data_IF_699396225015
#
_entry.id   IF_699396225015
#
_cell.length_a   1.000
_cell.length_b   1.000
_cell.length_c   1.000
_cell.angle_alpha   90.00
_cell.angle_beta   90.00
_cell.angle_gamma   90.00
#
_symmetry.space_group_name_H-M   'P 1'
#
loop_
_entity.id
_entity.type
_entity.pdbx_description
1 polymer ?
#
# COMPACT_ATOMS: atom_id res chain seq x y z
N UNK A 1 10.90 29.42 9.21
CA UNK A 1 9.53 28.72 9.31
C UNK A 1 9.65 27.79 8.28
N UNK A 2 9.15 26.60 9.21
CA UNK A 2 9.30 25.36 8.43
C UNK A 2 7.44 25.01 7.99
N UNK A 3 7.14 24.58 7.06
CA UNK A 3 5.44 24.91 6.90
C UNK A 3 5.30 23.22 6.80
N UNK A 4 4.89 22.92 7.62
CA UNK A 4 3.81 22.11 7.99
C UNK A 4 3.45 22.02 6.72
N UNK A 5 3.04 20.81 5.73
CA UNK A 5 2.37 20.79 4.85
C UNK A 5 1.18 19.80 5.43
N UNK A 6 0.22 20.68 5.72
CA UNK A 6 -1.39 20.26 6.25
C UNK A 6 -2.00 18.79 5.38
N UNK A 7 -1.95 18.01 6.25
CA UNK A 7 -2.85 16.56 5.61
C UNK A 7 -4.19 17.07 4.84
N UNK A 8 -4.69 18.15 5.00
CA UNK A 8 -5.51 18.82 3.66
C UNK A 8 -5.46 18.45 2.96
N UNK A 9 -4.10 18.91 2.03
CA UNK A 9 -3.79 19.06 0.57
C UNK A 9 -4.00 17.29 0.36
N UNK A 10 -3.70 16.52 0.62
CA UNK A 10 -3.86 15.27 0.18
C UNK A 10 -4.81 14.77 0.02
N UNK A 11 -6.24 14.86 0.77
CA UNK A 11 -7.88 15.04 0.71
C UNK A 11 -8.01 15.48 -0.65
N UNK A 12 -8.28 16.86 -1.00
CA UNK A 12 -8.10 16.91 -1.61
C UNK A 12 -8.02 16.63 -3.15
N UNK A 13 -6.40 16.39 -3.45
CA UNK A 13 -6.07 15.45 -4.38
C UNK A 13 -6.79 13.95 -4.57
N UNK A 14 -6.79 13.55 -3.80
CA UNK A 14 -7.94 12.55 -3.28
C UNK A 14 -8.93 12.31 -3.62
N UNK A 15 -10.03 13.35 -3.67
CA UNK A 15 -11.18 13.50 -4.05
C UNK A 15 -11.10 13.87 -5.90
N UNK A 16 -10.03 13.88 -6.17
CA UNK A 16 -9.86 14.66 -7.66
C UNK A 16 -9.15 12.94 -8.36
N UNK A 17 -8.49 12.66 -7.59
CA UNK A 17 -8.33 11.13 -8.06
C UNK A 17 -9.31 9.52 -8.59
N UNK A 18 -10.27 9.83 -7.43
CA UNK A 18 -11.56 8.95 -7.61
C UNK A 18 -12.06 8.87 -9.17
N UNK A 19 -11.58 9.45 -9.87
CA UNK A 19 -12.27 9.54 -11.34
C UNK A 19 -11.42 8.52 -12.39
N UNK A 20 -10.38 8.01 -11.66
CA UNK A 20 -9.01 7.17 -12.45
C UNK A 20 -8.78 6.05 -11.26
N UNK A 21 -8.56 4.77 -11.69
CA UNK A 21 -8.27 3.82 -11.88
C UNK A 21 -7.76 3.70 -9.91
N UNK A 22 -8.08 2.42 -9.33
CA UNK A 22 -8.03 2.14 -7.87
C UNK A 22 -6.62 2.50 -7.03
N UNK A 23 -6.20 4.23 -6.97
CA UNK A 23 -4.98 4.56 -6.21
C UNK A 23 -4.82 4.25 -4.83
N UNK A 24 -3.82 3.25 -4.20
CA UNK A 24 -3.70 3.24 -2.99
C UNK A 24 -2.11 4.32 -2.45
N UNK A 25 -2.71 4.97 -1.67
CA UNK A 25 -1.66 6.12 -0.91
C UNK A 25 -0.56 5.34 -0.05
N UNK A 26 0.76 4.94 -0.33
CA UNK A 26 1.93 4.36 0.74
C UNK A 26 2.64 5.71 1.34
N UNK A 27 2.90 5.78 2.11
CA UNK A 27 3.91 6.49 3.06
C UNK A 27 5.37 5.68 2.76
N UNK A 28 6.04 6.81 2.12
CA UNK A 28 7.74 6.46 1.61
C UNK A 28 8.52 6.71 3.08
N UNK A 29 9.36 6.36 3.31
CA UNK A 29 10.67 6.16 4.71
C UNK A 29 11.00 7.50 4.55
N UNK A 30 10.99 9.01 3.43
CA UNK A 30 11.34 10.37 3.44
C UNK A 30 10.26 11.05 3.87
N UNK A 31 9.41 10.41 4.55
CA UNK A 31 8.03 11.13 4.86
C UNK A 31 6.86 11.82 3.44
N UNK A 32 7.36 11.20 2.01
CA UNK A 32 6.56 11.73 1.13
C UNK A 32 5.16 10.41 1.19
N UNK A 33 4.38 10.97 0.16
CA UNK A 33 3.27 9.85 -0.23
C UNK A 33 3.31 9.35 -1.35
N UNK A 34 2.96 7.76 -1.65
CA UNK A 34 3.30 7.68 -3.16
C UNK A 34 1.58 7.12 -3.59
N UNK A 35 1.21 7.69 -4.64
CA UNK A 35 -0.40 7.11 -5.12
C UNK A 35 0.30 6.25 -5.71
N UNK A 36 -0.12 4.92 -5.80
CA UNK A 36 0.27 3.24 -6.41
C UNK A 36 -0.94 3.36 -6.66
N UNK A 37 -1.28 3.33 -8.57
CA UNK A 37 -1.81 3.24 -9.23
C UNK A 37 -2.13 1.29 -9.56
N UNK A 38 -2.90 0.50 -9.90
CA UNK A 38 -3.26 -1.30 -10.14
C UNK A 38 -3.83 -1.28 -11.58
N UNK A 39 -3.38 -2.00 -12.15
CA UNK A 39 -4.28 -2.30 -12.97
C UNK A 39 -5.16 -4.10 -13.09
N UNK A 40 -6.54 -2.85 -13.38
CA UNK A 40 -7.62 -3.84 -13.34
C UNK A 40 -8.76 -3.15 -12.73
N UNK A 41 -9.74 -3.86 -12.35
CA UNK A 41 -11.08 -3.49 -12.03
C UNK A 41 -11.28 -2.83 -10.28
N UNK A 42 -11.51 -2.24 -10.27
CA UNK A 42 -11.52 -1.63 -8.70
C UNK A 42 -13.17 -2.11 -7.86
N UNK A 43 -12.94 -2.79 -7.02
CA UNK A 43 -13.69 -3.29 -6.05
C UNK A 43 -14.85 -1.96 -5.51
N UNK A 44 -15.98 -2.36 -6.12
CA UNK A 44 -16.99 -1.87 -5.27
C UNK A 44 -17.08 -2.10 -3.65
N UNK A 45 -17.97 -1.12 -2.94
CA UNK A 45 -18.26 -1.65 -1.21
C UNK A 45 -19.11 -2.63 -0.91
N UNK A 46 -20.04 -2.97 -2.39
CA UNK A 46 -21.38 -4.43 -2.35
C UNK A 46 -20.13 -5.46 -2.74
N UNK A 47 -19.13 -5.26 -3.35
CA UNK A 47 -18.36 -6.24 -3.85
C UNK A 47 -17.23 -6.72 -2.84
N UNK A 48 -16.78 -5.75 -2.14
CA UNK A 48 -15.79 -6.15 -1.48
C UNK A 48 -16.58 -7.01 -0.24
N UNK A 49 -18.32 -6.43 0.34
CA UNK A 49 -18.59 -7.22 1.02
C UNK A 49 -18.88 -8.48 0.85
N UNK A 50 -19.36 -9.11 -0.41
CA UNK A 50 -19.22 -10.21 -1.30
C UNK A 50 -18.49 -10.77 -0.81
N UNK A 51 -17.35 -10.57 -1.35
CA UNK A 51 -16.06 -11.19 -1.18
C UNK A 51 -15.51 -11.63 0.14
N UNK A 52 -15.93 -10.91 1.20
CA UNK A 52 -15.37 -11.16 2.63
C UNK A 52 -16.05 -12.15 3.11
N UNK A 53 -17.65 -12.41 2.59
CA UNK A 53 -18.48 -13.48 2.93
C UNK A 53 -18.12 -14.58 2.40
N UNK A 54 -17.56 -14.72 0.94
CA UNK A 54 -16.97 -15.40 0.59
C UNK A 54 -15.71 -16.20 1.23
N UNK A 55 -15.18 -15.12 1.55
CA UNK A 55 -13.60 -15.94 2.60
C UNK A 55 -13.91 -15.96 3.86
N UNK A 56 -15.10 -16.04 4.48
CA UNK A 56 -15.55 -16.32 5.99
C UNK A 56 -16.26 -18.03 5.39
N UNK A 57 -17.05 -18.22 4.40
CA UNK A 57 -17.41 -19.22 3.80
C UNK A 57 -16.88 -20.64 3.64
N UNK A 58 -15.41 -19.89 3.00
CA UNK A 58 -14.15 -20.99 3.07
C UNK A 58 -13.48 -21.51 4.10
N UNK A 59 -14.17 -20.93 5.11
CA UNK A 59 -13.05 -20.93 6.52
C UNK A 59 -11.67 -20.57 6.59
N UNK A 60 -11.42 -19.59 5.39
CA UNK A 60 -10.05 -18.95 5.25
C UNK A 60 -10.97 -17.73 6.79
N UNK A 61 -11.34 -16.63 6.40
CA UNK A 61 -11.69 -15.54 7.70
C UNK A 61 -12.14 -16.08 8.70
N UNK A 62 -12.40 -15.92 10.00
CA UNK A 62 -12.79 -16.42 11.33
C UNK A 62 -14.27 -15.62 11.42
N UNK A 63 -15.60 -16.57 11.68
CA UNK A 63 -16.71 -15.66 11.77
C UNK A 63 -16.60 -14.30 12.25
N UNK A 64 -17.62 -13.39 12.20
CA UNK A 64 -17.98 -12.21 12.63
C UNK A 64 -19.03 -12.95 13.76
N UNK A 65 -18.73 -12.39 15.48
CA UNK A 65 -19.30 -13.04 16.17
C UNK A 65 -20.44 -12.13 16.28
N UNK A 66 -22.18 -12.81 16.91
CA UNK A 66 -23.27 -12.06 17.62
C UNK A 66 -23.06 -10.91 17.82
N UNK A 67 -23.91 -10.20 16.80
CA UNK A 67 -23.38 -8.71 17.52
C UNK A 67 -24.64 -7.85 18.62
N UNK A 68 -24.75 -8.94 19.51
CA UNK A 68 -25.58 -8.12 20.61
C UNK A 68 -25.31 -7.41 21.95
N UNK A 69 -24.07 -7.71 21.83
CA UNK A 69 -22.97 -6.71 23.11
C UNK A 69 -22.83 -5.27 22.32
N UNK A 70 -23.04 -4.60 22.50
CA UNK A 70 -22.30 -2.87 21.87
C UNK A 70 -20.71 -3.32 21.80
N UNK A 71 -20.17 -3.73 22.44
CA UNK A 71 -18.65 -4.08 22.69
C UNK A 71 -18.10 -4.68 21.48
N UNK A 72 -18.78 -5.82 21.04
CA UNK A 72 -18.66 -7.14 20.17
C UNK A 72 -18.89 -6.36 18.61
N UNK A 73 -20.37 -5.52 18.73
CA UNK A 73 -20.53 -4.75 17.29
C UNK A 73 -19.12 -3.45 17.28
N UNK A 74 -18.88 -3.28 18.16
CA UNK A 74 -17.84 -1.95 17.82
C UNK A 74 -16.31 -2.79 17.00
N UNK A 75 -16.31 -3.97 18.18
CA UNK A 75 -14.88 -4.64 17.36
C UNK A 75 -15.08 -5.28 15.77
N UNK A 76 -16.62 -5.87 15.17
CA UNK A 76 -17.20 -5.84 13.98
C UNK A 76 -16.90 -5.07 13.22
N UNK A 77 -17.20 -4.04 13.65
CA UNK A 77 -16.92 -2.94 13.20
C UNK A 77 -15.97 -2.58 12.76
N UNK A 78 -14.50 -2.28 13.25
CA UNK A 78 -13.09 -1.77 13.13
C UNK A 78 -12.79 -3.33 12.52
N UNK A 79 -13.04 -4.57 12.90
CA UNK A 79 -12.60 -5.15 11.67
C UNK A 79 -12.81 -5.84 10.40
N UNK A 80 -14.14 -4.98 9.85
CA UNK A 80 -14.66 -4.68 9.01
C UNK A 80 -14.09 -3.80 8.25
N UNK A 81 -13.53 -2.48 8.69
CA UNK A 81 -13.12 -1.22 8.29
C UNK A 81 -11.72 -1.87 8.06
N UNK A 82 -10.85 -2.52 8.53
CA UNK A 82 -9.79 -2.78 8.41
C UNK A 82 -9.39 -3.60 7.18
N UNK A 83 -10.23 -4.94 6.74
CA UNK A 83 -10.71 -5.31 5.87
C UNK A 83 -11.09 -4.41 4.40
N UNK A 84 -12.24 -3.85 4.58
CA UNK A 84 -12.08 -2.45 3.48
C UNK A 84 -11.19 -1.97 3.28
N UNK A 85 -10.05 -1.05 4.11
CA UNK A 85 -8.99 -0.39 3.88
C UNK A 85 -7.88 -1.11 3.05
N UNK A 86 -7.94 -2.46 3.46
CA UNK A 86 -6.71 -3.47 2.69
C UNK A 86 -7.02 -3.46 1.45
N UNK A 87 -8.32 -3.71 1.14
CA UNK A 87 -8.54 -4.51 -0.26
C UNK A 87 -9.39 -3.56 -1.05
N UNK A 88 -10.08 -2.43 -0.94
CA UNK A 88 -10.40 -1.40 -1.52
C UNK A 88 -9.84 -1.02 -2.85
N UNK A 89 -8.62 -0.27 -2.41
CA UNK A 89 -7.17 0.06 -3.57
C UNK A 89 -6.92 -0.87 -4.19
N UNK A 90 -7.40 -2.37 -4.25
CA UNK A 90 -6.55 -3.52 -5.06
C UNK A 90 -7.40 -3.87 -5.99
N UNK A 91 -7.53 -4.69 -7.32
CA UNK A 91 -7.77 -5.19 -8.66
C UNK A 91 -8.55 -5.98 -7.95
N UNK A 92 -10.23 -5.99 -8.24
CA UNK A 92 -10.81 -7.33 -8.20
C UNK A 92 -10.05 -9.04 -8.68
N UNK A 93 -9.57 -8.86 -9.74
CA UNK A 93 -9.43 -9.86 -10.80
C UNK A 93 -7.59 -10.36 -9.81
N UNK A 94 -6.94 -9.75 -8.90
CA UNK A 94 -5.97 -10.39 -8.33
C UNK A 94 -6.96 -10.26 -6.91
N UNK A 95 -7.35 -9.83 -6.39
CA UNK A 95 -8.68 -10.16 -5.14
C UNK A 95 -9.65 -12.03 -5.25
N UNK A 96 -9.68 -11.74 -6.55
CA UNK A 96 -10.30 -13.56 -6.63
C UNK A 96 -9.12 -14.55 -7.26
N UNK A 97 -7.77 -13.72 -7.43
CA UNK A 97 -6.85 -14.66 -7.55
C UNK A 97 -6.08 -15.42 -6.12
N UNK A 98 -5.99 -14.25 -5.41
CA UNK A 98 -6.20 -14.61 -3.93
C UNK A 98 -6.67 -15.19 -3.14
N UNK A 99 -7.86 -15.28 -3.58
CA UNK A 99 -8.75 -16.17 -2.75
C UNK A 99 -9.20 -17.28 -3.17
N UNK A 100 -8.88 -17.91 -4.36
CA UNK A 100 -8.16 -18.92 -5.00
C UNK A 100 -7.23 -20.25 -5.06
N UNK A 101 -5.96 -19.27 -4.55
CA UNK A 101 -5.07 -19.20 -4.16
C UNK A 101 -5.07 -20.34 -2.67
N UNK A 102 -5.52 -19.47 -1.88
CA UNK A 102 -5.70 -19.98 -0.38
C UNK A 102 -6.59 -20.76 -0.40
N UNK A 103 -8.03 -20.87 -0.52
CA UNK A 103 -8.77 -21.65 -0.99
C UNK A 103 -8.41 -23.55 -1.19
N UNK A 104 -7.53 -23.23 -2.37
CA UNK A 104 -6.61 -24.59 -2.63
C UNK A 104 -5.57 -25.07 -1.61
N UNK A 105 -5.30 -24.25 -0.60
CA UNK A 105 -4.20 -24.57 0.75
C UNK A 105 -3.17 -23.49 0.38
N UNK A 106 -3.53 -22.69 -0.07
CA UNK A 106 -1.68 -21.67 -0.16
C UNK A 106 -1.78 -21.50 1.34
N UNK A 107 -0.51 -21.40 1.38
CA UNK A 107 0.22 -21.17 3.07
C UNK A 107 0.19 -19.77 2.92
N UNK A 108 -0.45 -19.56 4.75
CA UNK A 108 -1.27 -18.69 5.10
C UNK A 108 0.09 -18.38 6.79
N UNK A 109 0.28 -16.69 5.93
CA UNK A 109 2.70 -16.54 6.72
C UNK A 109 2.35 -16.52 8.40
N UNK A 110 3.33 -17.56 8.99
CA UNK A 110 3.10 -17.63 9.92
C UNK A 110 2.06 -18.51 10.50
N UNK A 111 1.60 -19.43 9.96
CA UNK A 111 1.12 -20.89 9.99
C UNK A 111 -0.04 -20.54 11.21
N UNK A 112 -1.14 -19.12 10.72
CA UNK A 112 -2.46 -19.17 11.41
C UNK A 112 -3.32 -19.65 10.89
N UNK A 113 -4.29 -20.43 11.02
CA UNK A 113 -5.71 -20.98 10.83
C UNK A 113 -6.24 -19.87 9.41
N UNK A 114 -5.95 -18.74 10.18
CA UNK A 114 -6.76 -17.53 9.51
C UNK A 114 -6.16 -16.44 8.83
N UNK A 115 -6.87 -16.11 7.52
CA UNK A 115 -6.16 -14.74 7.08
C UNK A 115 -6.52 -13.08 7.86
N UNK A 116 -5.63 -12.75 7.98
CA UNK A 116 -5.49 -11.01 7.93
C UNK A 116 -5.81 -10.31 6.88
N UNK A 117 -5.95 -9.12 6.79
CA UNK A 117 -6.36 -8.27 5.74
C UNK A 117 -4.76 -8.30 4.92
N UNK A 118 -3.59 -8.19 5.87
CA UNK A 118 -2.72 -7.81 5.45
C UNK A 118 -2.03 -8.82 4.41
N UNK A 119 -2.58 -10.39 4.54
CA UNK A 119 -2.21 -11.82 3.90
C UNK A 119 -2.94 -11.16 2.39
N UNK A 120 -3.96 -11.41 2.21
CA UNK A 120 -4.27 -11.43 1.49
C UNK A 120 -3.89 -9.93 0.85
N UNK A 121 -3.81 -9.03 1.07
CA UNK A 121 -3.27 -7.71 0.08
C UNK A 121 -1.77 -7.39 0.06
N UNK A 122 -1.23 -7.90 0.66
CA UNK A 122 -0.09 -8.34 0.56
C UNK A 122 0.34 -9.31 -0.32
N UNK A 123 -0.41 -10.31 -0.62
CA UNK A 123 0.06 -11.80 -1.45
C UNK A 123 -0.32 -10.83 -3.09
N UNK A 124 -1.76 -10.30 -3.35
CA UNK A 124 -2.23 -9.34 -4.18
C UNK A 124 -1.11 -8.64 -4.71
N UNK A 125 -0.44 -7.74 -3.75
CA UNK A 125 0.28 -6.50 -4.21
C UNK A 125 1.52 -6.61 -4.56
N UNK A 126 2.21 -8.43 -4.16
CA UNK A 126 3.32 -9.08 -5.11
C UNK A 126 3.05 -8.90 -6.62
N UNK A 127 1.77 -9.54 -6.59
CA UNK A 127 1.67 -9.99 -8.11
C UNK A 127 0.81 -9.13 -9.40
N UNK A 128 -0.04 -8.19 -8.37
CA UNK A 128 -0.83 -7.09 -9.49
C UNK A 128 0.23 -6.72 -9.90
N UNK A 129 0.12 -6.28 -11.46
CA UNK A 129 0.49 -5.42 -12.26
C UNK A 129 -0.16 -3.70 -11.46
N UNK A 130 0.77 -3.18 -11.77
CA UNK A 130 0.98 -2.02 -11.22
C UNK A 130 0.97 -1.03 -12.43
N UNK A 131 0.04 0.14 -12.72
CA UNK A 131 -0.50 1.43 -13.66
C UNK A 131 0.75 2.42 -13.58
N UNK A 132 2.31 2.16 -14.14
CA UNK A 132 3.14 3.08 -14.17
C UNK A 132 2.60 4.42 -14.14
N UNK A 133 1.61 4.53 -15.84
CA UNK A 133 1.31 5.71 -16.17
C UNK A 133 2.78 6.88 -16.66
N UNK A 134 2.94 7.62 -16.31
CA UNK A 134 3.77 9.33 -16.32
C UNK A 134 5.00 8.95 -15.32
N UNK A 135 4.71 8.35 -14.05
CA UNK A 135 5.55 8.13 -13.08
C UNK A 135 6.48 7.21 -13.01
N UNK A 136 6.62 6.49 -14.09
CA UNK A 136 7.81 5.74 -14.59
C UNK A 136 9.08 6.38 -13.98
N UNK A 137 10.39 5.90 -13.76
CA UNK A 137 11.14 6.81 -13.60
C UNK A 137 11.81 6.25 -15.30
N UNK A 138 12.50 7.34 -15.64
CA UNK A 138 12.83 7.96 -17.09
C UNK A 138 14.02 6.58 -17.16
N UNK A 139 14.43 6.34 -16.27
CA UNK A 139 15.74 4.86 -16.25
C UNK A 139 15.63 4.04 -15.81
N UNK A 140 14.43 3.97 -15.62
CA UNK A 140 14.48 2.75 -14.92
C UNK A 140 12.17 2.35 -15.07
N UNK A 141 12.25 2.17 -16.02
CA UNK A 141 10.43 1.75 -16.33
C UNK A 141 10.12 1.00 -15.62
N UNK A 142 10.78 0.08 -15.22
CA UNK A 142 10.45 -1.40 -14.13
C UNK A 142 9.84 -0.46 -12.64
N UNK A 143 9.99 0.78 -12.32
CA UNK A 143 10.27 1.12 -11.22
C UNK A 143 9.61 2.79 -11.45
N UNK A 144 8.75 3.20 -9.62
CA UNK A 144 7.97 4.29 -10.15
C UNK A 144 9.15 5.41 -9.90
N UNK A 145 9.28 6.77 -10.40
CA UNK A 145 10.30 7.70 -10.16
C UNK A 145 10.64 8.44 -8.78
N UNK A 146 9.44 8.10 -8.09
CA UNK A 146 9.91 8.15 -6.68
C UNK A 146 10.06 7.94 -5.79
N UNK A 147 10.69 6.66 -6.06
CA UNK A 147 10.23 5.19 -5.40
C UNK A 147 11.42 4.32 -5.53
N UNK A 148 11.73 4.93 -7.08
CA UNK A 148 13.36 3.69 -7.91
C UNK A 148 14.02 3.20 -6.90
N UNK A 149 14.20 1.76 -6.40
CA UNK A 149 15.50 1.38 -5.83
C UNK A 149 16.64 1.57 -6.33
N UNK A 150 17.02 1.13 -7.74
CA UNK A 150 18.25 1.68 -8.27
C UNK A 150 18.69 2.96 -8.20
N UNK A 151 17.94 3.86 -8.38
CA UNK A 151 17.79 5.71 -8.12
C UNK A 151 18.20 5.69 -7.03
N UNK A 152 17.60 5.65 -5.98
CA UNK A 152 17.68 5.62 -4.33
C UNK A 152 18.92 5.59 -4.55
N UNK A 153 19.31 4.25 -4.61
CA UNK A 153 20.55 3.38 -4.08
C UNK A 153 22.14 3.86 -4.18
N UNK A 154 21.67 4.30 -5.54
CA UNK A 154 22.64 5.17 -6.62
C UNK A 154 23.09 6.13 -5.98
N UNK A 155 21.77 7.07 -5.70
CA UNK A 155 22.06 8.48 -4.49
C UNK A 155 22.37 8.29 -3.77
N UNK A 156 22.61 7.05 -2.92
CA UNK A 156 22.98 6.63 -1.56
C UNK A 156 24.36 6.45 -1.63
N UNK A 157 24.75 5.68 -2.60
CA UNK A 157 26.31 5.23 -2.82
C UNK A 157 27.31 6.79 -3.26
N UNK A 158 26.55 7.53 -4.25
CA UNK A 158 26.70 8.58 -4.48
C UNK A 158 27.68 9.99 -3.06
N UNK A 159 26.07 10.05 -2.09
CA UNK A 159 26.62 10.73 -1.17
C UNK A 159 27.14 9.89 0.09
N UNK A 160 27.58 8.73 0.12
CA UNK A 160 28.24 8.19 0.70
C UNK A 160 29.71 7.66 0.06
N UNK A 161 29.97 8.30 -1.16
CA UNK A 161 31.21 8.26 -1.88
C UNK A 161 32.46 8.99 -0.90
N UNK A 162 33.10 8.72 -0.79
CA UNK A 162 34.18 9.47 0.23
C UNK A 162 34.78 11.01 -0.16
N UNK A 163 34.56 11.52 -1.86
CA UNK A 163 34.78 12.62 -2.53
C UNK A 163 33.53 13.46 -1.89
N UNK A 164 32.35 12.94 -1.86
CA UNK A 164 30.82 13.62 -1.47
C UNK A 164 30.80 14.06 0.05
N UNK A 165 31.46 12.96 1.06
CA UNK A 165 31.65 12.89 2.48
C UNK A 165 32.69 14.47 2.82
N UNK A 166 33.90 14.45 1.86
CA UNK A 166 35.36 15.48 2.05
C UNK A 166 34.34 16.75 1.84
N UNK A 167 33.60 16.79 0.42
CA UNK A 167 33.06 17.86 0.15
C UNK A 167 31.84 18.26 1.31
N UNK A 168 31.00 17.53 1.88
CA UNK A 168 30.52 17.87 2.97
C UNK A 168 30.48 18.43 3.94
N UNK A 169 32.22 17.77 4.82
CA UNK A 169 33.04 18.21 5.45
C UNK A 169 33.62 19.52 5.63
N UNK A 170 34.13 19.83 4.04
CA UNK A 170 34.66 20.78 4.09
C UNK A 170 33.46 22.36 3.78
N UNK A 171 32.17 21.81 3.62
CA UNK A 171 31.15 23.13 3.55
C UNK A 171 30.71 23.02 4.93
N UNK A 172 30.63 22.19 5.60
CA UNK A 172 30.63 22.20 6.54
C UNK A 172 31.62 22.94 7.62
N UNK A 173 32.89 22.92 7.41
CA UNK A 173 33.77 23.61 8.32
C UNK A 173 34.21 25.09 7.50
N UNK A 174 33.37 25.68 6.48
CA UNK A 174 33.04 26.69 5.92
C UNK A 174 31.62 27.47 6.36
N UNK A 175 30.85 26.84 6.99
CA UNK A 175 29.53 27.18 7.67
C UNK A 175 28.73 27.13 6.62
N UNK A 176 28.52 26.70 5.23
CA UNK A 176 28.40 27.03 4.20
C UNK A 176 26.81 25.83 4.19
N UNK A 177 27.18 24.92 5.37
CA UNK A 177 25.66 23.87 6.00
C UNK A 177 26.11 23.93 7.21
N UNK A 178 24.62 23.98 7.66
CA UNK A 178 23.77 23.97 8.95
C UNK A 178 23.78 22.60 9.66
#
# INVERSE_FOLDING_TARGET
MTGIVKIGNVLAELETARESTPAEVTANPDGTAAVVRWVGTPPTDDWVTKYLNSLVAAGLVKEFAAADDPAVRAQNVERLEAWRRAVSGLPVEGLIAARQHFERGGEIPGGRWYLRPADVSGWVRRRAERDRGDLACPDHPGEWKHSCFPCREKRRKEAASPETIRRIREAMRRGELR
#
